data_IF_334548468912
#
_entry.id   IF_334548468912
#
_cell.length_a   1.000
_cell.length_b   1.000
_cell.length_c   1.000
_cell.angle_alpha   90.00
_cell.angle_beta   90.00
_cell.angle_gamma   90.00
#
_symmetry.space_group_name_H-M   'P 1'
#
loop_
_entity.id
_entity.type
_entity.pdbx_description
1 polymer ?
#
# COMPACT_ATOMS: atom_id res chain seq x y z
N UNK A 1 28.03 9.82 15.12
CA UNK A 1 28.14 10.13 13.52
C UNK A 1 28.70 8.75 12.57
N UNK A 2 28.69 8.95 12.01
CA UNK A 2 28.94 7.31 11.02
C UNK A 2 30.25 7.20 10.82
N UNK A 3 30.78 6.28 11.01
CA UNK A 3 31.81 6.52 10.51
C UNK A 3 32.09 5.80 8.65
N UNK A 4 33.03 7.01 8.13
CA UNK A 4 32.93 6.42 6.94
C UNK A 4 33.55 4.93 6.28
N UNK A 5 33.75 4.14 7.10
CA UNK A 5 34.12 2.57 7.05
C UNK A 5 33.31 1.94 7.19
N UNK A 6 31.94 2.50 8.27
CA UNK A 6 30.77 1.97 8.17
C UNK A 6 29.91 1.52 6.77
N UNK A 7 30.42 2.09 5.68
CA UNK A 7 29.98 2.38 4.26
C UNK A 7 30.94 1.50 3.30
N UNK A 8 30.22 0.22 2.56
CA UNK A 8 31.04 -0.10 1.50
C UNK A 8 30.06 0.53 0.10
N UNK A 9 30.79 1.44 -0.34
CA UNK A 9 30.30 2.45 -1.76
C UNK A 9 31.50 2.16 -2.74
N UNK A 10 30.97 2.01 -4.30
CA UNK A 10 31.43 1.30 -5.09
C UNK A 10 31.25 2.41 -6.37
N UNK A 11 31.34 3.03 -7.09
CA UNK A 11 31.32 4.31 -8.20
C UNK A 11 29.92 5.18 -7.63
N UNK A 12 30.21 5.23 -6.59
CA UNK A 12 29.19 6.29 -6.14
C UNK A 12 27.44 5.16 -5.54
N UNK A 13 27.61 3.90 -5.77
CA UNK A 13 26.69 3.07 -5.44
C UNK A 13 26.96 2.66 -3.97
N UNK A 14 26.20 3.11 -2.47
CA UNK A 14 25.90 2.43 -1.25
C UNK A 14 25.89 1.20 -1.66
N UNK A 15 26.76 -0.31 -1.65
CA UNK A 15 26.29 -1.47 -1.79
C UNK A 15 25.94 -2.18 -0.12
N UNK A 16 26.49 -1.50 0.49
CA UNK A 16 26.12 -2.31 2.40
C UNK A 16 26.99 -1.13 3.22
N UNK A 17 25.64 -1.38 3.84
CA UNK A 17 26.10 -0.51 5.70
C UNK A 17 26.24 -1.19 6.33
N UNK A 18 27.36 -1.75 7.47
CA UNK A 18 28.06 -2.21 8.27
C UNK A 18 28.10 -1.74 9.32
N UNK A 19 28.02 -0.14 10.17
CA UNK A 19 27.93 0.11 11.00
C UNK A 19 27.09 -0.49 12.17
N UNK A 20 26.95 0.16 13.64
CA UNK A 20 26.23 -0.50 14.63
C UNK A 20 24.84 0.07 14.71
N UNK A 21 23.96 0.75 13.51
CA UNK A 21 22.84 1.51 13.25
C UNK A 21 23.10 3.00 13.90
N UNK A 22 22.00 2.86 15.06
CA UNK A 22 21.61 4.46 15.69
C UNK A 22 20.91 5.02 14.58
N UNK A 23 21.69 7.27 14.62
CA UNK A 23 21.58 7.82 13.71
C UNK A 23 22.05 7.37 12.66
N UNK A 24 22.32 7.29 11.29
CA UNK A 24 22.65 7.27 10.17
C UNK A 24 22.24 8.60 9.66
N UNK A 25 23.94 8.86 8.69
CA UNK A 25 24.65 9.93 7.63
C UNK A 25 24.82 8.92 6.50
N UNK A 26 24.43 9.03 5.45
CA UNK A 26 24.77 8.55 4.03
C UNK A 26 25.88 9.89 3.80
N UNK A 27 26.98 9.15 3.75
CA UNK A 27 27.77 10.28 3.05
C UNK A 27 27.68 10.68 1.62
N UNK A 28 28.28 12.04 1.47
CA UNK A 28 27.69 12.86 0.04
C UNK A 28 28.83 11.88 -0.82
N UNK A 29 28.54 11.82 -2.11
CA UNK A 29 28.87 11.52 -3.29
C UNK A 29 27.81 10.11 -3.34
N UNK A 30 27.26 9.92 -2.59
CA UNK A 30 26.53 9.01 -3.20
C UNK A 30 24.98 9.05 -3.73
N UNK A 31 25.10 8.30 -5.02
CA UNK A 31 24.21 8.34 -5.77
C UNK A 31 22.83 7.69 -6.25
N UNK A 32 23.37 6.47 -5.50
CA UNK A 32 22.24 5.13 -5.35
C UNK A 32 22.57 4.53 -4.58
N UNK A 33 21.38 3.84 -3.32
CA UNK A 33 21.11 2.80 -2.65
C UNK A 33 21.23 1.67 -2.91
N UNK A 34 21.84 0.77 -3.33
CA UNK A 34 22.09 -0.33 -3.65
C UNK A 34 21.11 -1.41 -2.78
N UNK A 35 21.16 -2.75 -3.64
CA UNK A 35 20.04 -3.85 -3.68
C UNK A 35 21.19 -4.34 -1.73
N UNK A 36 20.02 -4.44 -0.86
CA UNK A 36 19.87 -5.03 0.38
C UNK A 36 21.51 -3.81 1.26
N UNK A 37 21.35 -2.94 0.74
CA UNK A 37 22.50 -1.83 1.15
C UNK A 37 22.08 -1.60 3.00
N UNK A 38 21.07 -1.59 3.50
CA UNK A 38 20.61 -1.39 5.10
C UNK A 38 19.72 -2.82 5.42
N UNK A 39 19.66 -3.88 4.71
CA UNK A 39 18.77 -4.76 4.75
C UNK A 39 19.33 -5.43 6.96
N UNK A 40 18.39 -5.73 7.27
CA UNK A 40 18.39 -6.12 8.62
C UNK A 40 19.18 -5.14 9.60
N UNK A 41 19.65 -4.36 9.24
CA UNK A 41 19.82 -2.98 10.35
C UNK A 41 18.68 -2.27 11.59
N UNK A 42 18.41 -3.47 12.17
CA UNK A 42 17.49 -3.27 12.88
C UNK A 42 17.88 -2.50 14.03
N UNK A 43 18.97 -2.18 14.42
CA UNK A 43 19.25 -0.53 15.18
C UNK A 43 19.18 0.41 14.18
N UNK A 44 18.64 0.56 13.35
CA UNK A 44 18.93 1.97 12.87
C UNK A 44 17.46 2.37 13.42
N UNK A 45 17.92 3.77 13.55
CA UNK A 45 16.85 4.48 14.34
C UNK A 45 16.46 5.90 13.19
N UNK A 46 16.75 6.44 12.27
CA UNK A 46 17.11 7.23 11.56
C UNK A 46 18.39 7.12 10.40
N UNK A 47 17.55 7.69 9.24
CA UNK A 47 18.63 7.70 8.01
C UNK A 47 18.59 8.87 7.29
N UNK A 48 20.04 9.64 7.19
CA UNK A 48 19.07 11.24 6.14
C UNK A 48 20.32 10.55 5.18
N UNK A 49 19.82 10.48 3.79
CA UNK A 49 19.83 10.62 2.68
C UNK A 49 20.30 11.52 1.90
N UNK A 50 21.64 12.12 1.21
CA UNK A 50 22.01 12.94 0.78
C UNK A 50 20.79 12.99 -0.57
N UNK A 51 20.73 14.60 -1.32
CA UNK A 51 20.35 14.65 -2.13
C UNK A 51 20.63 14.64 -3.44
N UNK A 52 22.05 13.87 -4.06
CA UNK A 52 22.22 13.36 -4.96
C UNK A 52 21.85 11.76 -5.08
N UNK A 53 21.16 11.05 -4.23
CA UNK A 53 20.67 9.97 -4.29
C UNK A 53 19.04 9.85 -5.48
N UNK A 54 19.51 9.09 -6.29
CA UNK A 54 18.46 9.33 -7.36
C UNK A 54 17.24 7.42 -7.48
N UNK A 55 18.42 6.30 -6.71
CA UNK A 55 17.42 5.61 -6.59
C UNK A 55 17.93 4.83 -4.97
N UNK A 56 16.52 4.25 -4.69
CA UNK A 56 16.59 2.95 -4.12
C UNK A 56 16.65 1.76 -4.22
N UNK A 57 17.10 1.01 -4.61
CA UNK A 57 16.87 -0.56 -4.69
C UNK A 57 16.00 -1.38 -3.64
N UNK A 58 15.77 -2.72 -4.18
CA UNK A 58 14.95 -3.65 -3.92
C UNK A 58 15.71 -3.66 -2.09
N UNK A 59 14.73 -4.38 -1.39
CA UNK A 59 14.73 -4.22 -0.36
C UNK A 59 16.16 -3.30 0.52
N UNK A 60 16.35 -2.37 0.20
CA UNK A 60 17.75 -1.62 0.69
C UNK A 60 17.46 -1.23 1.99
N UNK A 61 16.31 -1.31 2.87
CA UNK A 61 15.96 -1.04 4.13
C UNK A 61 14.93 -2.27 4.54
N UNK A 62 14.75 -3.04 4.27
CA UNK A 62 14.32 -4.27 4.78
C UNK A 62 14.47 -4.78 6.09
N UNK A 63 13.40 -5.02 6.51
CA UNK A 63 13.82 -5.50 8.11
C UNK A 63 15.02 -4.36 9.35
N UNK A 64 14.43 -3.04 8.53
CA UNK A 64 15.65 -2.13 9.58
C UNK A 64 13.94 -1.27 10.62
N UNK A 65 13.48 -2.52 11.33
CA UNK A 65 12.84 -1.89 12.59
C UNK A 65 12.56 -1.45 13.43
N UNK A 66 13.69 -0.91 13.97
CA UNK A 66 13.80 0.43 14.50
C UNK A 66 13.82 1.89 13.66
N UNK A 67 13.77 1.85 13.01
CA UNK A 67 13.53 2.97 11.88
C UNK A 67 12.64 3.90 12.08
N UNK A 68 12.42 4.99 12.70
CA UNK A 68 10.87 5.23 12.88
C UNK A 68 11.24 7.32 11.63
N UNK A 69 12.05 7.46 10.99
CA UNK A 69 11.78 8.22 10.39
C UNK A 69 12.74 8.21 9.32
N UNK A 70 12.40 8.33 7.94
CA UNK A 70 13.50 8.51 6.57
C UNK A 70 13.04 9.97 5.75
N UNK A 71 13.68 10.50 5.66
CA UNK A 71 13.34 11.50 4.32
C UNK A 71 14.56 11.13 2.86
N UNK A 72 13.10 10.90 1.96
CA UNK A 72 13.46 10.60 0.71
C UNK A 72 13.84 11.87 0.05
N UNK A 73 14.65 11.98 -0.70
CA UNK A 73 15.07 13.33 -1.17
C UNK A 73 14.39 13.47 -2.63
N UNK A 74 14.07 14.92 -2.91
CA UNK A 74 13.69 15.15 -3.97
C UNK A 74 14.36 14.53 -5.53
N UNK A 75 15.04 14.50 -5.61
CA UNK A 75 15.92 13.47 -6.74
C UNK A 75 15.76 12.30 -6.68
N UNK A 76 15.18 11.38 -6.02
CA UNK A 76 14.72 10.00 -5.63
C UNK A 76 13.78 9.91 -6.89
N UNK A 77 13.68 8.96 -8.46
CA UNK A 77 13.04 8.58 -9.20
C UNK A 77 12.38 7.09 -8.94
N UNK A 78 12.97 6.77 -8.43
CA UNK A 78 12.92 4.80 -7.85
C UNK A 78 12.86 4.44 -6.96
N UNK A 79 12.25 3.68 -6.04
CA UNK A 79 11.96 3.03 -4.78
C UNK A 79 11.48 1.33 -5.48
N UNK A 80 12.59 0.69 -5.10
CA UNK A 80 12.63 -0.78 -5.12
C UNK A 80 11.80 -1.61 -4.30
N UNK A 81 11.58 -2.80 -4.77
CA UNK A 81 10.19 -3.97 -4.70
C UNK A 81 10.88 -4.04 -2.68
N UNK A 82 9.85 -4.25 -1.87
CA UNK A 82 10.27 -4.75 -0.66
C UNK A 82 11.42 -3.40 0.11
N UNK A 83 11.56 -2.16 -0.43
CA UNK A 83 12.58 -1.42 0.46
C UNK A 83 12.69 -1.07 1.84
N UNK A 84 11.55 -0.81 2.46
CA UNK A 84 11.01 -0.51 3.22
C UNK A 84 10.14 -1.56 4.25
N UNK A 85 10.09 -2.63 3.98
CA UNK A 85 9.35 -4.47 4.15
C UNK A 85 9.88 -4.13 5.77
N UNK A 86 8.77 -4.33 6.58
CA UNK A 86 8.75 -5.00 7.90
C UNK A 86 9.75 -3.88 8.73
N UNK A 87 9.61 -2.09 7.87
CA UNK A 87 9.83 -1.18 8.81
C UNK A 87 9.32 -0.46 9.79
N UNK A 88 8.93 -1.88 10.70
CA UNK A 88 8.00 -2.10 11.88
C UNK A 88 7.78 -0.42 12.75
N UNK A 89 8.68 0.23 12.62
CA UNK A 89 8.42 1.43 13.56
C UNK A 89 8.41 2.82 12.72
N UNK A 90 7.99 2.53 11.28
CA UNK A 90 8.05 3.65 10.64
C UNK A 90 6.74 4.56 11.06
N UNK A 91 6.74 5.72 11.42
CA UNK A 91 5.63 6.35 11.17
C UNK A 91 5.00 7.08 10.15
N UNK A 92 5.77 7.72 9.60
CA UNK A 92 5.65 8.72 8.48
C UNK A 92 6.63 8.26 6.94
N UNK A 93 5.78 8.51 6.09
CA UNK A 93 6.60 8.75 4.75
C UNK A 93 6.37 9.57 3.68
N UNK A 94 7.29 10.48 3.53
CA UNK A 94 6.80 11.40 2.24
C UNK A 94 7.62 10.47 0.80
N UNK A 95 6.43 10.15 -0.42
CA UNK A 95 7.49 10.01 -1.65
C UNK A 95 7.45 10.96 -2.48
N UNK A 96 8.53 11.33 -3.09
CA UNK A 96 9.14 12.14 -3.99
C UNK A 96 8.07 12.27 -5.45
N UNK A 97 8.19 13.45 -5.99
CA UNK A 97 7.57 13.67 -7.40
C UNK A 97 8.16 12.71 -8.08
N UNK A 98 9.19 12.99 -7.98
CA UNK A 98 9.75 11.91 -8.98
C UNK A 98 9.87 10.70 -9.63
N UNK A 99 9.05 10.11 -8.42
CA UNK A 99 8.15 8.58 -8.60
C UNK A 99 7.26 8.18 -9.09
N UNK A 100 7.33 7.13 -10.07
CA UNK A 100 6.20 7.17 -10.61
C UNK A 100 5.50 5.69 -10.43
N UNK A 101 6.00 5.01 -9.68
CA UNK A 101 4.97 3.50 -9.14
C UNK A 101 5.45 3.42 -7.96
N UNK A 102 4.91 2.88 -6.95
CA UNK A 102 5.40 2.07 -5.23
C UNK A 102 5.52 0.47 -5.98
N UNK A 103 5.90 0.29 -5.76
CA UNK A 103 6.66 -1.56 -6.08
C UNK A 103 6.12 -2.09 -5.50
N UNK A 104 6.05 -3.35 -5.69
CA UNK A 104 5.43 -4.73 -4.60
C UNK A 104 6.31 -4.66 -3.10
N UNK A 105 5.28 -4.86 -1.85
CA UNK A 105 5.86 -5.31 -0.62
C UNK A 105 6.37 -3.74 -0.77
N UNK A 106 6.17 -2.91 -0.65
CA UNK A 106 7.14 -1.42 -0.78
C UNK A 106 7.42 -1.05 0.60
N UNK A 107 6.26 -1.20 1.50
CA UNK A 107 5.90 -0.46 2.88
C UNK A 107 4.76 -2.10 3.58
N UNK A 108 4.98 -2.96 3.22
CA UNK A 108 4.73 -4.15 3.57
C UNK A 108 5.11 -4.31 5.14
N UNK A 109 4.19 -4.54 6.41
CA UNK A 109 4.40 -4.74 7.54
C UNK A 109 4.82 -3.58 8.37
N UNK A 110 4.67 -2.02 7.64
CA UNK A 110 4.81 -0.91 8.41
C UNK A 110 4.37 -0.52 9.75
N UNK A 111 3.80 -1.36 10.40
CA UNK A 111 3.15 -1.13 11.42
C UNK A 111 3.02 0.03 12.43
N UNK A 112 3.73 0.92 11.89
CA UNK A 112 3.37 1.90 12.90
C UNK A 112 2.98 3.33 12.01
N UNK A 113 3.05 3.00 11.02
CA UNK A 113 2.92 3.94 9.34
C UNK A 113 1.45 4.56 9.91
N UNK A 114 1.49 5.65 10.22
CA UNK A 114 0.38 6.24 10.43
C UNK A 114 -0.31 7.06 9.37
N UNK A 115 0.78 7.72 8.26
CA UNK A 115 0.56 8.53 7.66
C UNK A 115 1.65 8.46 5.93
N UNK A 116 0.67 8.20 4.58
CA UNK A 116 1.73 8.58 3.67
C UNK A 116 1.09 9.30 2.75
N UNK A 117 2.20 10.08 2.30
CA UNK A 117 1.68 11.35 0.94
C UNK A 117 1.78 10.34 -0.54
N UNK A 118 1.26 10.00 -1.41
CA UNK A 118 1.15 9.58 -2.86
C UNK A 118 1.58 10.61 -3.54
N UNK A 119 2.45 11.21 -4.28
CA UNK A 119 2.50 12.25 -5.18
C UNK A 119 1.88 12.02 -6.39
N UNK A 120 0.70 12.98 -7.16
CA UNK A 120 0.35 12.78 -8.42
C UNK A 120 1.55 12.19 -9.50
N UNK A 121 2.38 12.72 -9.53
CA UNK A 121 3.66 11.66 -10.21
C UNK A 121 3.55 9.68 -10.35
N UNK A 122 2.46 9.30 -9.42
CA UNK A 122 2.49 7.90 -9.20
C UNK A 122 1.08 6.98 -10.15
N UNK A 123 1.69 6.42 -10.95
CA UNK A 123 0.68 5.45 -11.78
C UNK A 123 0.30 4.35 -11.19
N UNK A 124 0.40 3.66 -10.42
CA UNK A 124 0.31 2.41 -9.94
C UNK A 124 0.97 1.99 -8.57
N UNK A 125 0.17 1.83 -7.81
CA UNK A 125 0.46 1.21 -6.42
C UNK A 125 0.59 -0.86 -6.51
N UNK A 126 1.63 -1.56 -6.24
CA UNK A 126 2.06 -2.73 -6.86
C UNK A 126 1.35 -3.37 -5.56
N UNK A 127 1.61 -4.80 -5.51
CA UNK A 127 1.05 -5.82 -4.92
C UNK A 127 1.59 -5.64 -3.45
N UNK A 128 0.45 -5.81 -2.51
CA UNK A 128 1.05 -6.01 -0.92
C UNK A 128 1.68 -4.84 -0.57
N UNK A 129 1.92 -3.67 -1.17
CA UNK A 129 2.58 -1.91 -1.17
C UNK A 129 2.12 -1.36 0.13
N UNK A 130 1.35 -1.91 1.30
CA UNK A 130 0.84 -1.23 1.95
C UNK A 130 0.41 -2.23 2.95
N UNK A 131 0.26 -3.84 2.50
CA UNK A 131 0.00 -4.40 2.98
C UNK A 131 0.45 -4.56 4.56
N UNK A 132 -0.35 -4.88 5.86
CA UNK A 132 -0.59 -4.57 7.11
C UNK A 132 0.15 -3.64 8.21
N UNK A 133 0.12 -2.37 7.58
CA UNK A 133 0.04 -0.95 7.82
C UNK A 133 -1.27 -0.72 8.80
N UNK A 134 -1.00 -1.32 9.92
CA UNK A 134 -1.77 -1.53 10.87
C UNK A 134 -2.69 -0.01 11.48
N UNK A 135 -1.26 0.64 11.64
CA UNK A 135 -1.81 2.35 12.23
C UNK A 135 -2.47 3.21 10.85
N UNK A 136 -2.61 2.38 9.68
CA UNK A 136 -3.07 3.80 9.11
C UNK A 136 -4.27 4.49 8.59
N UNK A 137 -4.77 5.24 8.95
CA UNK A 137 -5.72 5.71 9.66
C UNK A 137 -6.76 6.21 8.23
N UNK A 138 -5.84 6.92 7.21
CA UNK A 138 -6.37 7.06 5.73
C UNK A 138 -5.41 7.34 4.82
N UNK A 139 -5.86 6.88 3.79
CA UNK A 139 -4.79 7.16 2.38
C UNK A 139 -5.52 8.19 1.24
N UNK A 140 -4.66 8.89 0.54
CA UNK A 140 -5.30 9.70 -0.25
C UNK A 140 -4.50 8.91 -1.17
N UNK A 141 -5.34 8.36 -2.78
CA UNK A 141 -4.98 7.67 -3.68
C UNK A 141 -5.14 8.72 -4.59
N UNK A 142 -3.98 9.39 -5.07
CA UNK A 142 -4.52 10.55 -6.09
C UNK A 142 -4.95 9.98 -7.60
N UNK A 143 -5.41 11.36 -8.28
CA UNK A 143 -6.15 10.91 -9.89
C UNK A 143 -5.11 10.10 -10.48
N UNK A 144 -3.80 10.39 -10.71
CA UNK A 144 -2.93 9.98 -12.01
C UNK A 144 -2.69 7.85 -11.56
N UNK A 145 -3.21 7.71 -10.35
CA UNK A 145 -3.09 6.03 -10.14
C UNK A 145 -4.52 5.60 -11.27
N UNK A 146 -3.92 4.63 -12.07
CA UNK A 146 -4.61 3.83 -12.90
C UNK A 146 -5.02 2.12 -11.97
N UNK A 147 -3.75 1.68 -11.49
CA UNK A 147 -4.58 0.57 -10.84
C UNK A 147 -3.66 0.38 -9.56
N UNK A 148 -4.50 -0.54 -8.54
CA UNK A 148 -4.44 -1.01 -7.21
C UNK A 148 -4.00 -2.77 -7.41
N UNK A 149 -2.96 -2.98 -6.88
CA UNK A 149 -2.17 -4.26 -7.05
C UNK A 149 -3.15 -4.99 -6.09
N UNK A 150 -3.15 -6.60 -6.47
CA UNK A 150 -3.20 -7.32 -5.23
C UNK A 150 -3.25 -7.25 -3.93
N UNK A 151 -3.83 -7.19 -2.30
CA UNK A 151 -3.55 -7.35 -1.21
C UNK A 151 -2.85 -5.37 -0.95
N UNK A 152 -2.74 -4.81 -1.78
CA UNK A 152 -2.35 -3.71 -1.65
C UNK A 152 -2.18 -2.75 -0.35
N UNK A 153 -3.68 -2.85 0.27
CA UNK A 153 -4.04 -2.40 1.48
C UNK A 153 -4.56 -3.17 2.55
N UNK A 154 -4.63 -4.60 2.15
CA UNK A 154 -4.49 -5.78 3.13
C UNK A 154 -4.53 -5.42 4.43
N UNK A 155 -5.27 -5.33 5.30
CA UNK A 155 -4.45 -5.60 7.01
C UNK A 155 -4.36 -4.50 7.30
N UNK A 156 -4.73 -3.53 6.48
CA UNK A 156 -4.96 -1.49 7.30
C UNK A 156 -6.01 -1.65 8.08
N UNK A 157 -6.09 -2.26 9.28
CA UNK A 157 -7.39 -2.55 10.21
C UNK A 157 -7.75 -1.23 10.87
N UNK A 158 -7.09 -0.25 10.72
CA UNK A 158 -7.44 1.30 10.99
C UNK A 158 -7.78 2.22 10.26
N UNK A 159 -7.78 1.80 9.01
CA UNK A 159 -7.91 2.69 7.53
C UNK A 159 -9.42 2.77 7.68
N UNK A 160 -9.60 4.05 8.04
CA UNK A 160 -11.63 4.26 7.88
C UNK A 160 -12.56 4.29 6.94
N UNK A 161 -11.74 5.13 5.91
CA UNK A 161 -12.26 5.10 4.58
C UNK A 161 -11.20 5.10 3.25
N UNK A 162 -11.38 5.45 2.45
CA UNK A 162 -10.86 5.29 1.04
C UNK A 162 -11.65 5.60 -0.24
N UNK A 163 -11.48 6.87 -1.03
CA UNK A 163 -11.46 7.15 -1.96
C UNK A 163 -10.90 6.27 -3.43
N UNK A 164 -11.50 6.12 -3.83
CA UNK A 164 -10.93 5.23 -5.47
C UNK A 164 -11.17 6.29 -6.40
N UNK A 165 -9.95 6.33 -7.12
CA UNK A 165 -10.22 7.63 -8.43
C UNK A 165 -10.68 7.01 -9.30
N UNK A 166 -11.14 7.83 -10.25
CA UNK A 166 -11.89 7.30 -11.36
C UNK A 166 -10.58 6.95 -12.73
N UNK A 167 -9.83 6.82 -12.55
CA UNK A 167 -8.35 6.64 -13.03
C UNK A 167 -8.38 5.22 -13.16
N UNK A 168 -8.75 4.65 -11.74
CA UNK A 168 -8.93 3.08 -11.42
C UNK A 168 -9.97 2.00 -12.21
N UNK A 169 -9.27 1.20 -13.07
CA UNK A 169 -10.16 0.19 -13.95
C UNK A 169 -10.46 -0.94 -13.26
N UNK A 170 -9.64 -1.41 -12.26
CA UNK A 170 -9.99 -2.91 -11.50
C UNK A 170 -9.06 -2.36 -10.08
N UNK A 171 -9.68 -3.43 -8.95
CA UNK A 171 -9.50 -3.64 -7.90
C UNK A 171 -8.82 -5.07 -7.67
N UNK A 172 -7.71 -5.18 -7.17
CA UNK A 172 -7.24 -6.16 -7.11
C UNK A 172 -7.47 -7.46 -6.58
N UNK A 173 -7.10 -8.36 -6.01
CA UNK A 173 -7.58 -9.37 -5.14
C UNK A 173 -7.09 -9.21 -3.99
N UNK A 174 -7.83 -9.48 -2.42
CA UNK A 174 -7.27 -9.14 -1.16
C UNK A 174 -7.12 -7.53 -0.94
N UNK A 175 -7.03 -6.60 -2.08
CA UNK A 175 -6.78 -5.36 -2.07
C UNK A 175 -7.11 -3.95 -1.30
N UNK A 176 -8.36 -4.44 -0.04
CA UNK A 176 -8.66 -4.15 1.02
C UNK A 176 -9.35 -5.08 1.87
N UNK A 177 -8.42 -6.39 1.69
CA UNK A 177 -9.14 -7.76 2.71
C UNK A 177 -8.44 -6.97 4.24
N UNK A 178 -9.37 -7.57 5.36
CA UNK A 178 -8.83 -7.72 6.50
C UNK A 178 -8.82 -5.80 6.87
N UNK A 179 -9.38 -4.87 6.39
CA UNK A 179 -9.61 -3.37 6.48
C UNK A 179 -10.73 -3.27 7.65
N UNK A 180 -10.76 -3.87 8.80
CA UNK A 180 -11.77 -3.94 9.82
C UNK A 180 -12.73 -2.55 9.97
N UNK A 181 -11.67 -1.39 10.19
CA UNK A 181 -12.41 0.21 10.14
C UNK A 181 -13.28 0.52 9.15
N UNK A 182 -12.97 -0.47 7.94
CA UNK A 182 -13.46 0.28 6.60
C UNK A 182 -14.88 0.69 6.67
N UNK A 183 -15.35 1.62 7.36
CA UNK A 183 -16.94 1.88 7.73
C UNK A 183 -17.50 2.69 5.82
N UNK A 184 -16.80 3.21 4.82
CA UNK A 184 -17.13 3.59 3.38
C UNK A 184 -15.97 3.94 2.89
N UNK A 185 -16.41 2.81 1.36
CA UNK A 185 -15.82 3.24 0.62
C UNK A 185 -16.35 3.28 -1.24
N UNK A 186 -15.76 4.43 -1.42
CA UNK A 186 -16.42 4.58 -3.27
C UNK A 186 -15.79 4.10 -4.28
N UNK A 187 -16.40 3.56 -4.77
CA UNK A 187 -16.06 2.52 -6.02
C UNK A 187 -16.80 3.61 -7.08
N UNK A 188 -15.91 3.89 -8.16
CA UNK A 188 -15.88 4.99 -9.33
C UNK A 188 -16.61 4.07 -10.29
N UNK A 189 -17.52 4.46 -11.58
CA UNK A 189 -17.65 3.92 -12.65
C UNK A 189 -16.58 3.36 -13.31
N UNK A 190 -15.90 3.95 -13.45
CA UNK A 190 -14.40 3.25 -14.18
C UNK A 190 -13.83 1.78 -14.00
N UNK A 191 -14.56 1.53 -12.66
CA UNK A 191 -14.44 0.30 -12.39
C UNK A 191 -14.62 -0.92 -12.55
N UNK A 192 -14.59 -1.98 -13.70
CA UNK A 192 -15.13 -2.99 -14.45
C UNK A 192 -15.48 -4.14 -13.70
N UNK A 193 -14.60 -4.67 -12.89
CA UNK A 193 -14.19 -6.03 -11.65
C UNK A 193 -13.82 -5.91 -10.78
N UNK A 194 -14.54 -6.09 -9.51
CA UNK A 194 -13.86 -6.12 -8.19
C UNK A 194 -13.24 -7.68 -7.63
N UNK A 195 -12.22 -7.40 -7.55
CA UNK A 195 -11.27 -8.70 -7.24
C UNK A 195 -11.71 -9.72 -6.12
N UNK A 196 -11.27 -10.85 -6.09
CA UNK A 196 -11.28 -12.08 -5.53
C UNK A 196 -11.30 -11.36 -3.88
N UNK A 197 -11.80 -11.44 -2.78
CA UNK A 197 -11.76 -11.49 -1.16
C UNK A 197 -11.40 -9.77 -1.20
N UNK A 198 -11.64 -8.73 -2.38
CA UNK A 198 -11.19 -7.27 -2.25
C UNK A 198 -11.57 -6.82 -1.13
N UNK A 199 -12.64 -6.99 -0.11
CA UNK A 199 -13.38 -6.30 1.31
C UNK A 199 -13.48 -7.36 1.59
N UNK A 200 -13.04 -8.44 1.48
CA UNK A 200 -13.18 -9.83 2.96
C UNK A 200 -12.81 -9.24 4.15
N UNK A 201 -13.49 -9.61 5.41
CA UNK A 201 -13.92 -8.83 6.43
C UNK A 201 -13.61 -7.58 6.91
N UNK A 202 -13.94 -6.64 5.90
CA UNK A 202 -14.35 -5.06 5.78
C UNK A 202 -15.39 -4.85 7.35
N UNK A 203 -15.34 -5.16 8.31
CA UNK A 203 -16.26 -5.69 9.48
C UNK A 203 -17.08 -4.37 9.96
N UNK A 204 -16.46 -2.98 9.67
CA UNK A 204 -16.89 -1.83 9.81
C UNK A 204 -17.95 -1.26 8.64
N UNK A 205 -17.45 -2.06 7.28
CA UNK A 205 -18.09 -1.38 5.95
C UNK A 205 -20.09 -1.12 6.25
N UNK A 206 -20.68 -0.04 6.23
CA UNK A 206 -22.30 -0.48 6.26
C UNK A 206 -22.96 -0.15 5.19
N UNK A 207 -22.27 0.53 3.70
CA UNK A 207 -22.75 0.52 2.72
C UNK A 207 -21.73 0.47 1.88
N UNK A 208 -22.21 -0.05 0.52
CA UNK A 208 -21.60 -0.39 -1.13
C UNK A 208 -22.06 0.02 -1.91
N UNK A 209 -22.03 0.93 -3.11
CA UNK A 209 -22.56 1.14 -4.12
C UNK A 209 -22.05 0.41 -4.73
N UNK A 210 -22.01 -0.59 -5.84
CA UNK A 210 -21.63 -1.42 -6.98
C UNK A 210 -21.85 0.05 -8.23
N UNK A 211 -21.03 0.24 -8.90
CA UNK A 211 -21.19 1.50 -9.86
C UNK A 211 -21.89 0.49 -11.47
N UNK A 212 -22.47 0.93 -12.09
CA UNK A 212 -22.78 0.45 -13.09
C UNK A 212 -21.41 0.00 -14.45
N UNK A 213 -20.46 0.42 -14.06
CA UNK A 213 -18.90 -0.34 -14.63
C UNK A 213 -18.82 -1.38 -14.47
N UNK A 214 -19.49 -2.14 -13.44
CA UNK A 214 -18.76 -3.44 -13.20
C UNK A 214 -19.58 -4.63 -13.73
N UNK A 215 -18.86 -5.39 -14.45
CA UNK A 215 -19.26 -6.56 -15.00
C UNK A 215 -19.33 -7.93 -13.87
N UNK A 216 -18.28 -8.11 -13.32
CA UNK A 216 -17.59 -9.07 -12.09
C UNK A 216 -17.68 -8.68 -10.62
N UNK A 217 -18.35 -9.52 -9.42
CA UNK A 217 -18.06 -9.25 -8.27
C UNK A 217 -17.00 -10.88 -7.98
N UNK A 218 -15.73 -10.57 -7.42
CA UNK A 218 -14.96 -11.49 -7.35
C UNK A 218 -15.76 -12.75 -5.94
N UNK A 219 -15.13 -14.21 -5.92
CA UNK A 219 -15.07 -15.06 -4.98
C UNK A 219 -14.86 -14.54 -4.00
N UNK A 220 -15.78 -14.34 -2.70
CA UNK A 220 -15.58 -13.65 -1.30
C UNK A 220 -15.19 -12.27 -1.21
N UNK A 221 -15.95 -11.51 -2.20
CA UNK A 221 -15.24 -10.10 -2.41
C UNK A 221 -15.77 -9.13 -0.99
N UNK A 222 -16.99 -9.78 -0.52
CA UNK A 222 -17.26 -8.99 0.74
C UNK A 222 -17.80 -9.78 1.66
N UNK A 223 -17.39 -10.88 1.80
CA UNK A 223 -17.35 -12.14 2.58
C UNK A 223 -16.69 -11.24 4.50
N UNK A 224 -18.06 -11.95 5.53
CA UNK A 224 -17.48 -11.28 6.50
C UNK A 224 -17.82 -9.64 6.81
N UNK A 225 -18.45 -8.99 5.73
CA UNK A 225 -18.53 -7.46 6.03
C UNK A 225 -20.37 -7.34 6.84
N UNK A 226 -19.48 -7.80 7.99
CA UNK A 226 -21.09 -8.18 8.91
C UNK A 226 -22.02 -6.89 9.44
N UNK A 227 -21.03 -5.56 9.21
CA UNK A 227 -22.07 -4.39 9.25
C UNK A 227 -22.93 -3.80 8.07
N UNK A 228 -22.86 -4.68 7.16
CA UNK A 228 -23.32 -4.14 6.00
C UNK A 228 -24.58 -4.15 5.62
N UNK A 229 -25.30 -3.29 5.83
CA UNK A 229 -27.04 -3.02 5.74
C UNK A 229 -27.32 -2.89 4.57
N UNK A 230 -26.66 -2.64 3.51
CA UNK A 230 -27.51 -2.22 1.98
C UNK A 230 -26.10 -2.25 1.01
N UNK A 231 -26.67 -3.09 -0.35
CA UNK A 231 -26.30 -3.32 -1.25
C UNK A 231 -27.30 -2.87 -2.76
N UNK A 232 -26.43 -2.37 -3.50
CA UNK A 232 -26.86 -2.21 -5.00
C UNK A 232 -26.06 -2.85 -6.00
N UNK A 233 -26.85 -3.83 -6.70
CA UNK A 233 -26.01 -4.77 -7.34
C UNK A 233 -26.45 -4.13 -8.73
N UNK A 234 -26.10 -3.44 -9.39
CA UNK A 234 -26.88 -2.85 -10.63
C UNK A 234 -26.78 -4.45 -12.10
N UNK A 235 -27.56 -4.05 -13.41
CA UNK A 235 -27.62 -4.74 -14.32
C UNK A 235 -26.96 -5.42 -15.15
N UNK A 236 -25.55 -4.37 -14.89
CA UNK A 236 -24.71 -4.69 -15.71
C UNK A 236 -23.15 -5.62 -15.24
N UNK A 237 -24.15 -6.49 -13.84
CA UNK A 237 -23.01 -7.05 -13.14
C UNK A 237 -23.61 -8.57 -13.65
N UNK A 238 -23.00 -9.66 -14.44
CA UNK A 238 -22.98 -10.68 -14.97
C UNK A 238 -22.33 -11.93 -14.31
N UNK A 239 -22.08 -11.79 -13.20
CA UNK A 239 -21.11 -12.51 -12.42
C UNK A 239 -20.98 -12.26 -10.96
N UNK A 240 -21.19 -13.02 -10.68
CA UNK A 240 -21.14 -12.96 -8.53
C UNK A 240 -20.06 -14.27 -8.19
N UNK A 241 -18.87 -14.07 -7.58
CA UNK A 241 -18.04 -15.71 -7.28
C UNK A 241 -18.82 -15.82 -6.57
N UNK A 242 -18.47 -17.09 -5.91
CA UNK A 242 -19.11 -17.36 -4.78
C UNK A 242 -18.93 -17.28 -3.64
N UNK A 243 -19.72 -17.25 -2.19
CA UNK A 243 -19.25 -16.56 -1.06
C UNK A 243 -19.34 -15.14 -0.50
N UNK A 244 -19.83 -14.36 -2.33
CA UNK A 244 -19.55 -12.93 -2.06
C UNK A 244 -19.62 -12.36 -1.21
N UNK A 245 -20.95 -12.53 -0.60
CA UNK A 245 -21.85 -11.61 0.55
C UNK A 245 -22.26 -12.41 1.94
N UNK A 246 -21.34 -14.00 2.04
CA UNK A 246 -21.03 -15.10 3.12
C UNK A 246 -20.94 -13.99 4.11
N UNK A 247 -21.29 -14.17 4.90
CA UNK A 247 -21.76 -13.66 6.91
C UNK A 247 -21.74 -12.41 6.46
N UNK A 248 -22.15 -11.40 5.98
CA UNK A 248 -22.97 -10.59 5.96
C UNK A 248 -24.14 -10.55 6.83
N UNK A 249 -23.68 -10.17 8.08
CA UNK A 249 -25.09 -10.40 9.20
C UNK A 249 -26.11 -9.50 8.99
N UNK A 250 -25.84 -8.25 9.05
CA UNK A 250 -26.76 -7.09 9.25
C UNK A 250 -27.52 -6.89 7.77
N UNK A 251 -27.10 -7.96 6.87
CA UNK A 251 -27.86 -7.74 5.58
C UNK A 251 -28.83 -8.52 5.41
N UNK A 252 -29.90 -7.86 5.87
CA UNK A 252 -31.50 -8.28 5.61
C UNK A 252 -32.05 -8.80 4.43
N UNK A 253 -31.71 -7.80 3.19
CA UNK A 253 -32.55 -8.67 1.84
C UNK A 253 -30.98 -8.20 0.63
N UNK A 254 -30.70 -8.91 -0.26
CA UNK A 254 -29.87 -8.31 -1.18
C UNK A 254 -30.88 -8.97 -2.79
N UNK A 255 -30.92 -7.57 -3.75
CA UNK A 255 -31.82 -8.35 -5.05
C UNK A 255 -30.63 -8.25 -5.83
N UNK A 256 -30.54 -9.71 -6.57
CA UNK A 256 -29.57 -10.22 -7.73
C UNK A 256 -30.41 -9.66 -8.95
N UNK A 257 -29.42 -9.38 -9.62
CA UNK A 257 -30.28 -8.69 -11.12
C UNK A 257 -30.31 -10.05 -11.54
N UNK A 258 -30.94 -9.81 -12.99
CA UNK A 258 -31.18 -10.85 -13.84
C UNK A 258 -30.57 -11.44 -14.55
N UNK A 259 -29.27 -10.12 -14.86
CA UNK A 259 -27.97 -10.61 -15.81
C UNK A 259 -26.84 -11.37 -15.00
N UNK A 260 -27.03 -12.06 -13.74
CA UNK A 260 -26.08 -12.56 -13.21
C UNK A 260 -26.79 -14.53 -13.74
#
# INVERSE_FOLDING_TARGET
MSNINDFVIENGVLIKYQGPGGDVVIPEGVTSIGVWAFKDCSSLTSVVIPNGVTSIGDEAFSHCRSLTSVVIPEGVTSIGKQAFWDCSSLTSVVIPEGVTSIGDSTFSNCKSLTSVVIPESVKSIGAWAFQYCSSLTSVVIPKSVTSIGDGAFRGCINLTSVVIPESVTSIGDWAFADCLSLASVVIPESVKSIGKEAFQYCTSLTSVVIPDGVTSIGHSAFEGCSSLTSVVIPESVTSIGASAFSGCSSLASIVIPESV
#
